data_IF_246898650731
#
_entry.id   IF_246898650731
#
_cell.length_a   1.000
_cell.length_b   1.000
_cell.length_c   1.000
_cell.angle_alpha   90.00
_cell.angle_beta   90.00
_cell.angle_gamma   90.00
#
_symmetry.space_group_name_H-M   'P 1'
#
loop_
_entity.id
_entity.type
_entity.pdbx_description
1 polymer ?
#
# COMPACT_ATOMS: atom_id res chain seq x y z
N UNK A 1 4.04 -24.12 22.04
CA UNK A 1 4.51 -24.36 20.85
C UNK A 1 5.01 -25.24 21.15
N UNK A 2 5.40 -26.89 19.86
CA UNK A 2 5.74 -27.87 19.83
C UNK A 2 7.68 -27.19 19.66
N UNK A 3 8.34 -28.08 20.36
CA UNK A 3 9.95 -28.00 20.16
C UNK A 3 9.70 -29.03 19.39
N UNK A 4 10.60 -28.98 18.17
CA UNK A 4 11.16 -30.06 17.00
C UNK A 4 11.62 -30.89 18.35
N UNK A 5 11.63 -32.50 17.50
CA UNK A 5 12.25 -33.62 18.52
C UNK A 5 13.51 -33.04 18.24
N UNK A 6 14.85 -33.80 19.21
CA UNK A 6 16.04 -34.17 18.67
C UNK A 6 16.30 -34.23 17.39
N UNK A 7 15.66 -35.18 17.39
CA UNK A 7 15.53 -36.86 16.14
C UNK A 7 15.42 -35.59 14.70
N UNK A 8 14.24 -34.92 14.92
CA UNK A 8 13.68 -33.81 13.25
C UNK A 8 14.83 -32.66 13.22
N UNK A 9 15.54 -31.93 14.28
CA UNK A 9 16.82 -31.45 14.03
C UNK A 9 18.41 -31.63 13.60
N UNK A 10 18.37 -32.92 13.86
CA UNK A 10 19.23 -33.95 12.95
C UNK A 10 18.97 -34.39 11.28
N UNK A 11 17.74 -34.54 11.29
CA UNK A 11 17.85 -34.70 10.19
C UNK A 11 18.00 -33.81 8.93
N UNK A 12 17.30 -32.53 9.89
CA UNK A 12 17.46 -31.30 8.82
C UNK A 12 18.97 -31.10 9.10
N UNK A 13 19.76 -30.97 9.81
CA UNK A 13 21.19 -30.51 9.40
C UNK A 13 21.63 -32.02 8.40
N UNK A 14 21.24 -33.12 8.52
CA UNK A 14 22.09 -34.31 7.08
C UNK A 14 21.56 -33.75 5.94
N UNK A 15 20.32 -33.19 6.13
CA UNK A 15 19.73 -32.27 4.77
C UNK A 15 20.31 -31.21 4.17
N UNK A 16 20.75 -30.13 5.05
CA UNK A 16 21.28 -29.48 4.73
C UNK A 16 22.94 -29.55 4.67
N UNK A 17 23.65 -30.75 4.91
CA UNK A 17 24.75 -31.10 5.12
C UNK A 17 24.78 -31.80 3.43
N UNK A 18 23.71 -32.77 2.97
CA UNK A 18 23.96 -33.47 1.76
C UNK A 18 23.09 -32.46 0.61
N UNK A 19 22.35 -31.27 0.97
CA UNK A 19 22.14 -29.80 0.26
C UNK A 19 20.78 -30.26 -0.28
N UNK A 20 19.83 -31.27 0.19
CA UNK A 20 18.65 -31.58 -0.31
C UNK A 20 17.36 -31.06 0.44
N UNK A 21 17.59 -30.08 1.41
CA UNK A 21 17.06 -29.56 2.03
C UNK A 21 15.86 -28.29 1.42
N UNK A 22 15.07 -28.50 1.34
CA UNK A 22 13.76 -27.35 0.88
C UNK A 22 13.87 -26.24 1.68
N UNK A 23 13.56 -24.69 1.33
CA UNK A 23 13.65 -23.24 1.93
C UNK A 23 12.51 -23.52 3.16
N UNK A 24 11.44 -24.33 2.78
CA UNK A 24 10.55 -24.56 3.59
C UNK A 24 10.73 -25.11 4.97
N UNK A 25 11.40 -25.88 4.97
CA UNK A 25 12.13 -26.73 6.10
C UNK A 25 13.03 -25.37 6.96
N UNK A 26 13.11 -24.47 6.66
CA UNK A 26 13.98 -23.31 7.25
C UNK A 26 12.97 -22.67 7.75
N UNK A 27 11.78 -21.99 7.59
CA UNK A 27 10.78 -21.46 8.59
C UNK A 27 11.24 -21.60 9.75
N UNK A 28 10.69 -20.87 10.64
CA UNK A 28 10.24 -21.02 11.88
C UNK A 28 9.79 -21.69 12.72
N UNK A 29 8.37 -21.96 12.12
CA UNK A 29 7.15 -23.00 12.29
C UNK A 29 8.47 -24.53 12.32
N UNK A 30 8.94 -24.73 11.32
CA UNK A 30 9.88 -26.00 11.40
C UNK A 30 11.02 -26.17 11.67
N UNK A 31 11.78 -25.10 12.19
CA UNK A 31 13.13 -24.92 12.77
C UNK A 31 13.20 -23.17 13.59
N UNK A 32 12.69 -23.17 14.73
CA UNK A 32 12.92 -21.88 15.41
C UNK A 32 14.55 -21.26 15.61
N UNK A 33 15.26 -22.03 15.83
CA UNK A 33 17.07 -21.82 15.93
C UNK A 33 17.58 -22.90 15.43
N UNK A 34 18.13 -22.70 14.83
CA UNK A 34 18.97 -23.70 13.42
C UNK A 34 20.80 -23.05 14.34
N UNK A 35 21.08 -24.16 15.34
CA UNK A 35 22.55 -24.36 16.03
C UNK A 35 23.21 -24.29 14.54
N UNK A 36 24.43 -23.68 14.38
CA UNK A 36 25.03 -23.45 13.42
C UNK A 36 26.53 -24.05 13.32
N UNK A 37 26.66 -24.77 14.99
CA UNK A 37 27.91 -25.50 15.13
C UNK A 37 28.26 -26.74 13.94
N UNK A 38 27.00 -27.48 13.71
CA UNK A 38 27.31 -28.48 13.11
C UNK A 38 27.54 -28.77 11.45
N UNK A 39 27.33 -27.28 11.26
CA UNK A 39 27.14 -27.07 9.87
C UNK A 39 28.75 -26.38 9.28
N UNK A 40 28.70 -26.72 8.20
CA UNK A 40 30.50 -25.87 8.00
C UNK A 40 29.99 -24.53 7.32
N UNK A 41 31.04 -23.78 7.70
CA UNK A 41 31.13 -22.59 6.70
C UNK A 41 30.18 -22.19 5.35
N UNK A 42 30.68 -22.96 4.80
CA UNK A 42 30.72 -23.58 3.27
C UNK A 42 29.46 -23.99 2.54
N UNK A 43 28.97 -24.98 3.50
CA UNK A 43 27.55 -25.34 3.18
C UNK A 43 26.56 -24.71 3.88
N UNK A 44 26.97 -23.30 4.56
CA UNK A 44 25.61 -22.44 5.42
C UNK A 44 26.09 -21.04 4.13
N UNK A 45 27.08 -21.01 3.83
CA UNK A 45 27.12 -19.74 2.61
C UNK A 45 26.11 -20.14 1.15
N UNK A 46 26.19 -21.30 1.12
CA UNK A 46 25.23 -22.08 -0.13
C UNK A 46 23.85 -21.55 0.50
N UNK A 47 23.31 -22.10 1.33
CA UNK A 47 22.02 -22.26 2.43
C UNK A 47 21.52 -20.88 1.89
N UNK A 48 22.36 -19.18 2.11
CA UNK A 48 22.14 -18.15 2.39
C UNK A 48 22.30 -17.91 0.40
N UNK A 49 23.18 -18.71 -0.28
CA UNK A 49 22.96 -18.34 -1.68
C UNK A 49 21.28 -18.44 -2.10
N UNK A 50 21.10 -20.02 -2.18
CA UNK A 50 19.96 -20.73 -2.04
C UNK A 50 18.57 -19.24 -1.45
N UNK A 51 18.55 -19.05 -0.56
CA UNK A 51 17.50 -18.12 0.14
C UNK A 51 17.99 -16.74 -0.44
N UNK A 52 18.90 -16.46 -1.21
CA UNK A 52 19.45 -15.06 -1.83
C UNK A 52 18.25 -15.09 -3.52
N UNK A 53 18.94 -16.57 -3.78
CA UNK A 53 18.21 -16.49 -5.13
C UNK A 53 16.90 -16.91 -5.26
N UNK A 54 16.07 -17.23 -4.18
CA UNK A 54 14.71 -17.55 -3.86
C UNK A 54 13.99 -16.00 -3.96
N UNK A 55 14.94 -15.17 -3.27
CA UNK A 55 14.35 -13.78 -3.07
C UNK A 55 14.70 -13.27 -4.40
N UNK A 56 15.31 -13.14 -5.18
CA UNK A 56 15.94 -12.94 -6.75
C UNK A 56 14.71 -13.40 -7.42
N UNK A 57 14.64 -14.74 -7.81
CA UNK A 57 13.54 -15.13 -8.28
C UNK A 57 12.24 -14.92 -8.49
N UNK A 58 11.62 -14.54 -6.64
CA UNK A 58 10.34 -13.54 -6.59
C UNK A 58 10.07 -12.60 -7.40
N UNK A 59 11.14 -11.75 -7.60
CA UNK A 59 11.17 -9.93 -8.22
C UNK A 59 11.44 -10.24 -9.61
N UNK A 60 11.70 -11.83 -9.84
CA UNK A 60 11.81 -11.46 -11.13
C UNK A 60 13.59 -10.83 -12.09
N UNK A 61 14.40 -11.39 -11.07
CA UNK A 61 15.34 -10.74 -11.37
C UNK A 61 16.67 -11.80 -11.29
N UNK A 62 17.26 -11.66 -12.56
CA UNK A 62 18.27 -12.79 -12.43
C UNK A 62 19.53 -12.41 -12.13
N UNK A 63 20.42 -13.53 -11.28
CA UNK A 63 21.18 -13.97 -10.40
C UNK A 63 22.34 -12.97 -10.99
N UNK A 64 22.71 -13.66 -11.98
CA UNK A 64 23.85 -13.62 -13.26
C UNK A 64 23.81 -12.00 -14.01
N UNK A 65 22.99 -12.00 -13.79
CA UNK A 65 22.83 -9.91 -14.78
C UNK A 65 23.52 -8.90 -13.31
N UNK A 66 23.28 -9.62 -12.00
CA UNK A 66 23.53 -8.89 -11.00
C UNK A 66 24.80 -9.58 -9.98
N UNK A 67 25.14 -10.10 -10.70
CA UNK A 67 26.01 -11.41 -9.77
C UNK A 67 27.00 -10.49 -8.63
N UNK A 68 27.28 -9.24 -8.62
CA UNK A 68 28.19 -8.46 -7.57
C UNK A 68 27.23 -8.11 -6.49
N UNK A 69 25.44 -7.82 -6.83
CA UNK A 69 24.78 -7.29 -6.08
C UNK A 69 24.19 -8.96 -4.77
N UNK A 70 24.08 -9.64 -6.15
CA UNK A 70 23.87 -10.93 -5.46
C UNK A 70 25.12 -11.72 -4.38
N UNK A 71 26.15 -11.61 -4.70
CA UNK A 71 27.61 -12.03 -3.60
C UNK A 71 27.56 -11.50 -2.61
N UNK A 72 26.67 -9.91 -2.32
CA UNK A 72 27.10 -9.08 -1.72
C UNK A 72 26.07 -9.17 -0.39
N UNK A 73 24.92 -9.89 -1.03
CA UNK A 73 23.20 -9.81 -0.44
C UNK A 73 23.91 -11.46 0.67
N UNK A 74 24.57 -12.61 -0.34
CA UNK A 74 24.91 -13.65 0.39
C UNK A 74 25.50 -13.05 1.65
N UNK A 75 26.62 -12.37 1.56
CA UNK A 75 27.89 -11.98 2.39
C UNK A 75 26.96 -11.12 3.49
N UNK A 76 26.05 -10.65 3.66
CA UNK A 76 25.35 -10.06 4.65
C UNK A 76 24.34 -11.29 5.51
N UNK A 77 24.10 -11.63 4.89
CA UNK A 77 23.25 -13.11 5.58
C UNK A 77 24.15 -13.89 5.98
N UNK A 78 25.52 -14.41 5.63
CA UNK A 78 26.81 -15.15 6.44
C UNK A 78 26.49 -14.15 7.64
N UNK A 79 26.69 -13.02 7.53
CA UNK A 79 27.29 -12.08 8.96
C UNK A 79 26.17 -12.00 10.02
N UNK A 80 24.49 -11.40 9.39
CA UNK A 80 23.55 -11.62 9.86
C UNK A 80 22.92 -12.87 10.85
N UNK A 81 23.20 -13.75 10.12
CA UNK A 81 23.00 -15.40 10.47
C UNK A 81 21.27 -15.85 11.11
N UNK A 82 20.70 -15.60 9.87
CA UNK A 82 19.12 -15.33 10.14
C UNK A 82 18.14 -16.71 10.61
N UNK A 83 19.28 -18.05 10.52
CA UNK A 83 18.40 -19.15 11.05
C UNK A 83 18.97 -19.14 12.83
N UNK A 84 19.71 -18.03 12.84
CA UNK A 84 19.31 -18.47 14.47
C UNK A 84 18.43 -17.30 15.21
N UNK A 85 18.19 -16.43 14.34
CA UNK A 85 16.79 -15.34 14.09
C UNK A 85 14.98 -15.92 14.46
N UNK A 86 14.72 -15.96 16.03
CA UNK A 86 13.23 -15.76 15.81
C UNK A 86 12.15 -14.73 15.59
N UNK A 87 12.74 -13.57 15.59
CA UNK A 87 11.94 -12.49 15.36
C UNK A 87 13.17 -11.37 15.03
N UNK A 88 12.73 -10.54 14.14
CA UNK A 88 13.50 -9.45 13.28
C UNK A 88 14.00 -8.43 13.89
N UNK A 89 13.85 -8.34 15.11
CA UNK A 89 14.44 -7.70 16.56
C UNK A 89 16.01 -8.36 16.96
N UNK A 90 15.48 -10.17 16.93
CA UNK A 90 17.13 -10.73 17.16
C UNK A 90 18.15 -10.89 16.23
N UNK A 91 17.79 -10.59 14.79
CA UNK A 91 18.52 -10.68 13.60
C UNK A 91 19.89 -9.52 14.30
N UNK A 92 21.32 -10.63 13.79
CA UNK A 92 22.27 -9.95 13.96
C UNK A 92 22.73 -9.00 12.98
N UNK A 93 22.20 -8.64 11.95
CA UNK A 93 22.02 -7.30 10.78
C UNK A 93 20.43 -6.40 11.20
N UNK A 94 20.16 -6.40 12.08
CA UNK A 94 18.70 -5.42 12.44
C UNK A 94 19.28 -3.95 12.79
N UNK A 95 20.52 -3.56 13.46
CA UNK A 95 21.04 -2.58 13.96
C UNK A 95 21.52 -2.10 13.09
N UNK A 96 21.96 -2.36 11.49
CA UNK A 96 22.11 -1.87 10.72
C UNK A 96 21.06 -1.38 9.60
N UNK A 97 20.07 -2.56 9.59
CA UNK A 97 18.81 -1.99 8.90
C UNK A 97 18.05 -0.96 9.61
N UNK A 98 18.01 -1.25 10.82
CA UNK A 98 17.62 0.57 11.80
C UNK A 98 17.93 1.40 11.19
N UNK A 99 19.38 1.15 10.75
CA UNK A 99 19.94 2.57 10.40
C UNK A 99 19.72 3.01 9.41
N UNK A 100 19.61 2.45 7.93
CA UNK A 100 19.54 2.76 6.91
C UNK A 100 17.52 3.07 6.72
N UNK A 101 17.17 2.28 7.39
CA UNK A 101 15.35 3.11 7.57
C UNK A 101 15.25 3.91 7.90
N UNK A 102 16.28 4.84 9.28
CA UNK A 102 16.44 5.86 9.68
C UNK A 102 16.59 7.03 8.47
N UNK A 103 17.84 6.85 8.21
CA UNK A 103 18.15 7.62 6.74
C UNK A 103 17.50 7.87 6.00
N UNK A 104 16.45 6.25 5.71
CA UNK A 104 15.68 6.41 4.25
C UNK A 104 14.04 6.95 4.86
N UNK A 105 13.54 7.30 5.96
CA UNK A 105 12.82 7.79 6.34
C UNK A 105 12.76 9.42 6.69
N UNK A 106 14.54 10.08 7.25
CA UNK A 106 14.31 11.34 6.85
C UNK A 106 14.76 11.83 6.17
N UNK A 107 15.54 11.34 4.72
CA UNK A 107 15.53 11.94 3.66
C UNK A 107 13.96 12.00 2.95
N UNK A 108 12.95 10.63 3.20
CA UNK A 108 11.92 11.16 2.91
C UNK A 108 11.17 12.29 3.28
N UNK A 109 11.03 12.41 4.53
CA UNK A 109 10.51 13.25 5.07
C UNK A 109 10.93 15.41 4.54
N UNK A 110 12.42 15.05 4.19
CA UNK A 110 13.29 16.02 4.12
C UNK A 110 12.64 16.33 2.27
N UNK A 111 12.27 15.51 1.57
CA UNK A 111 12.42 15.45 -0.15
C UNK A 111 10.86 15.00 -0.33
N UNK A 112 9.82 14.65 0.55
CA UNK A 112 8.85 14.44 0.04
C UNK A 112 8.63 13.03 -0.78
N UNK A 113 9.67 13.04 -1.24
CA UNK A 113 9.94 11.44 -2.75
C UNK A 113 9.95 10.19 -1.81
N UNK A 114 9.66 8.83 -2.69
CA UNK A 114 9.77 7.33 -1.74
C UNK A 114 11.26 7.51 -1.86
N UNK A 115 11.50 6.72 -0.99
CA UNK A 115 12.98 6.55 -0.38
C UNK A 115 12.98 4.66 -0.53
N UNK A 116 14.18 3.97 -0.55
CA UNK A 116 14.63 2.68 -0.50
C UNK A 116 15.90 2.67 -0.04
N UNK A 117 15.95 1.72 0.43
CA UNK A 117 17.22 1.14 1.27
C UNK A 117 17.86 0.21 0.42
N UNK A 118 19.72 -0.18 0.68
CA UNK A 118 20.44 -0.86 -0.14
C UNK A 118 20.09 -1.84 -0.29
N UNK A 119 19.92 -3.02 -1.58
CA UNK A 119 19.53 -4.10 -1.89
C UNK A 119 20.00 -5.15 -1.09
N UNK A 120 21.13 -5.33 -0.36
CA UNK A 120 21.67 -6.31 0.52
C UNK A 120 21.01 -5.98 1.89
N UNK A 121 20.48 -5.23 2.15
CA UNK A 121 19.82 -4.61 3.72
C UNK A 121 18.40 -5.20 3.23
N UNK A 122 17.56 -4.66 1.89
CA UNK A 122 15.99 -4.74 1.64
C UNK A 122 16.00 -6.51 1.56
N UNK A 123 16.69 -7.35 0.73
CA UNK A 123 16.87 -9.09 1.05
C UNK A 123 17.28 -9.65 1.89
N UNK A 124 17.73 -8.99 2.83
CA UNK A 124 18.53 -9.37 4.10
C UNK A 124 16.48 -9.69 4.79
N UNK A 125 15.44 -8.37 4.63
CA UNK A 125 14.61 -8.36 5.07
C UNK A 125 13.39 -9.44 4.68
N UNK A 126 13.87 -9.27 3.53
CA UNK A 126 13.03 -10.05 2.64
C UNK A 126 12.56 -11.65 2.67
N UNK A 127 13.92 -12.29 3.40
CA UNK A 127 14.47 -13.07 3.30
C UNK A 127 13.87 -13.51 4.73
N UNK A 128 14.17 -12.77 5.88
CA UNK A 128 13.09 -13.02 7.06
C UNK A 128 12.38 -13.36 7.22
N UNK A 129 11.09 -12.58 6.14
CA UNK A 129 9.82 -12.49 6.55
C UNK A 129 8.97 -13.54 5.37
N UNK A 130 9.68 -13.70 4.24
CA UNK A 130 9.22 -14.62 3.40
C UNK A 130 9.87 -16.24 3.28
N UNK A 131 11.04 -16.39 3.92
CA UNK A 131 11.52 -17.75 3.87
C UNK A 131 11.67 -18.31 5.35
N UNK A 132 12.54 -17.50 6.50
CA UNK A 132 12.26 -17.18 7.70
C UNK A 132 10.85 -17.26 8.48
N UNK A 133 9.82 -16.62 7.35
CA UNK A 133 8.53 -16.66 8.75
C UNK A 133 8.84 -15.75 9.97
N UNK A 134 10.05 -14.82 10.43
CA UNK A 134 10.29 -14.46 11.61
C UNK A 134 9.55 -13.42 12.16
N UNK A 135 8.97 -14.06 13.85
CA UNK A 135 8.23 -12.68 14.28
C UNK A 135 8.81 -10.98 14.14
N UNK A 136 7.59 -10.41 13.84
CA UNK A 136 7.34 -9.34 13.63
C UNK A 136 6.36 -8.45 14.88
N UNK A 137 6.09 -9.27 15.52
CA UNK A 137 4.93 -8.74 16.36
C UNK A 137 5.22 -9.32 17.84
N UNK A 138 5.87 -8.06 18.68
CA UNK A 138 5.66 -8.23 19.46
C UNK A 138 6.14 -6.29 19.96
N UNK A 139 5.24 -6.36 20.94
CA UNK A 139 5.24 -4.63 21.45
C UNK A 139 6.07 -4.02 21.02
N UNK A 140 6.83 -3.87 22.04
CA UNK A 140 8.75 -3.30 22.33
C UNK A 140 8.92 -3.12 20.60
N UNK A 141 8.55 -3.83 20.21
CA UNK A 141 9.59 -3.92 18.83
C UNK A 141 8.40 -3.30 17.71
N UNK A 142 7.14 -2.97 18.09
CA UNK A 142 6.18 -1.70 17.32
C UNK A 142 6.93 -0.08 17.34
N UNK A 143 6.82 0.08 18.41
CA UNK A 143 7.24 1.11 19.56
C UNK A 143 8.51 1.56 18.57
N UNK A 144 9.74 0.79 19.04
CA UNK A 144 11.02 0.97 18.47
C UNK A 144 11.23 1.03 17.48
N UNK A 145 10.23 0.41 16.85
CA UNK A 145 10.66 0.49 15.08
C UNK A 145 9.60 0.69 14.22
N UNK A 146 9.11 1.78 14.46
CA UNK A 146 8.22 2.80 13.47
C UNK A 146 8.72 2.89 12.04
N UNK A 147 9.99 3.43 11.81
CA UNK A 147 10.48 3.43 10.22
C UNK A 147 10.06 2.31 9.39
N UNK A 148 10.18 1.13 10.01
CA UNK A 148 9.83 0.05 9.06
C UNK A 148 9.04 -0.41 8.99
N UNK A 149 7.49 -0.03 9.88
CA UNK A 149 6.40 -0.03 9.41
C UNK A 149 6.10 0.53 8.76
N UNK A 150 6.19 2.24 8.39
CA UNK A 150 5.93 3.07 7.87
C UNK A 150 6.61 2.59 6.25
N UNK A 151 8.06 2.54 6.57
CA UNK A 151 8.59 2.46 5.31
C UNK A 151 8.30 1.07 4.38
N UNK A 152 7.91 -0.19 5.35
CA UNK A 152 7.82 -1.77 4.63
C UNK A 152 6.10 -1.89 4.84
N UNK A 153 5.36 -1.11 5.07
CA UNK A 153 3.77 -1.26 5.60
C UNK A 153 3.21 -0.49 4.51
N UNK A 154 3.55 0.78 4.60
CA UNK A 154 2.72 2.07 4.33
C UNK A 154 3.16 2.33 2.96
N UNK A 155 4.70 2.81 2.71
CA UNK A 155 5.35 3.10 1.57
C UNK A 155 5.47 1.74 0.62
N UNK A 156 5.69 0.17 0.89
CA UNK A 156 5.58 -0.91 0.52
C UNK A 156 6.91 -1.17 0.01
N UNK A 157 7.84 -0.60 0.99
CA UNK A 157 9.53 -0.62 0.15
C UNK A 157 9.89 -1.31 -0.95
N UNK A 158 9.54 -2.64 -0.24
CA UNK A 158 9.95 -4.29 -0.82
C UNK A 158 9.62 -3.96 -2.66
N UNK A 159 8.38 -3.32 -2.99
CA UNK A 159 8.67 -3.27 -4.36
C UNK A 159 9.40 -2.58 -5.30
N UNK A 160 10.46 -2.03 -4.66
CA UNK A 160 11.43 -1.27 -5.35
C UNK A 160 13.02 -2.21 -5.54
N UNK A 161 12.58 -3.44 -4.93
CA UNK A 161 13.92 -4.35 -4.65
C UNK A 161 14.43 -4.48 -6.32
N UNK A 162 14.20 -4.62 -7.51
CA UNK A 162 14.68 -4.61 -8.91
C UNK A 162 15.59 -4.05 -9.21
N UNK A 163 14.80 -2.66 -8.54
CA UNK A 163 15.43 -1.08 -8.85
C UNK A 163 16.66 -1.14 -7.79
N UNK A 164 16.73 -1.31 -6.72
CA UNK A 164 17.71 -1.24 -5.77
C UNK A 164 18.38 -2.35 -5.89
N UNK A 165 18.55 -3.23 -6.94
CA UNK A 165 19.84 -4.31 -7.40
C UNK A 165 20.07 -4.07 -8.49
N UNK A 166 19.29 -3.89 -9.31
CA UNK A 166 19.76 -2.96 -11.15
C UNK A 166 21.13 -2.11 -10.94
N UNK A 167 20.78 -0.67 -9.96
CA UNK A 167 21.94 0.16 -9.31
C UNK A 167 22.53 0.07 -8.20
N UNK A 168 22.77 -1.29 -7.27
CA UNK A 168 23.45 -1.69 -6.34
C UNK A 168 24.84 -1.17 -6.65
N UNK A 169 25.43 -0.88 -7.77
CA UNK A 169 26.73 -0.72 -7.80
C UNK A 169 27.22 0.53 -7.57
N UNK A 170 26.10 1.22 -8.26
CA UNK A 170 26.65 2.61 -8.04
C UNK A 170 26.14 3.67 -7.05
N UNK A 171 25.09 3.03 -6.79
CA UNK A 171 25.01 3.64 -5.25
C UNK A 171 25.22 3.16 -3.55
N UNK A 172 25.97 2.08 -3.94
CA UNK A 172 26.44 1.28 -3.36
C UNK A 172 25.94 0.59 -1.84
N UNK A 173 26.29 1.37 -0.66
CA UNK A 173 25.25 1.28 0.41
C UNK A 173 24.69 2.24 1.26
N UNK A 174 24.24 3.44 0.65
CA UNK A 174 23.51 4.20 1.17
C UNK A 174 21.96 4.13 0.47
N UNK A 175 21.11 4.60 1.64
CA UNK A 175 19.71 5.03 1.02
C UNK A 175 19.64 5.32 -0.24
N UNK A 176 18.08 5.97 -1.23
CA UNK A 176 17.90 6.37 -2.20
C UNK A 176 17.02 6.95 -2.20
N UNK A 177 17.07 7.97 -3.28
CA UNK A 177 15.42 8.69 -3.76
C UNK A 177 14.83 8.13 -5.12
N UNK A 178 13.28 8.12 -5.34
CA UNK A 178 13.08 7.75 -6.39
C UNK A 178 11.93 8.28 -7.15
N UNK A 179 11.91 8.71 -8.08
CA UNK A 179 11.17 9.82 -8.62
C UNK A 179 10.40 8.93 -9.65
N UNK A 180 9.19 8.80 -9.67
CA UNK A 180 8.31 8.18 -11.09
C UNK A 180 7.90 9.20 -12.05
N UNK A 181 8.35 9.16 -13.27
CA UNK A 181 8.49 10.29 -14.05
C UNK A 181 7.23 9.18 -15.23
N UNK A 182 6.78 9.38 -16.06
CA UNK A 182 5.59 9.28 -17.06
C UNK A 182 6.84 8.72 -18.49
N UNK A 183 6.69 8.23 -19.16
CA UNK A 183 6.92 8.04 -20.60
C UNK A 183 8.86 7.87 -20.52
N UNK A 184 9.19 6.97 -19.06
CA UNK A 184 10.73 6.80 -18.92
C UNK A 184 10.56 5.29 -18.96
N UNK A 185 10.71 4.64 -20.28
CA UNK A 185 10.88 3.34 -20.16
C UNK A 185 12.00 2.46 -19.63
N UNK A 186 13.18 2.95 -19.38
CA UNK A 186 14.32 2.54 -18.16
C UNK A 186 14.66 3.33 -16.99
N UNK A 187 14.98 2.52 -16.66
CA UNK A 187 14.99 3.64 -15.17
C UNK A 187 16.69 4.29 -15.41
N UNK A 188 16.95 5.27 -14.63
CA UNK A 188 18.13 6.20 -14.74
C UNK A 188 18.89 6.81 -13.16
N UNK A 189 19.75 6.71 -13.41
CA UNK A 189 20.33 7.02 -11.96
C UNK A 189 21.26 8.44 -12.32
N UNK A 190 21.16 9.67 -11.60
CA UNK A 190 21.44 10.74 -11.48
C UNK A 190 21.82 11.09 -9.35
N UNK A 191 23.09 11.81 -9.29
CA UNK A 191 23.12 12.00 -8.35
C UNK A 191 23.07 13.88 -7.79
N UNK A 192 22.39 13.84 -7.22
CA UNK A 192 22.18 15.66 -6.53
C UNK A 192 22.87 15.79 -5.35
N UNK A 193 23.41 17.07 -4.64
CA UNK A 193 23.74 17.45 -3.67
C UNK A 193 22.16 17.76 -3.02
N UNK A 194 22.39 17.60 -1.47
CA UNK A 194 20.81 17.57 -0.53
C UNK A 194 22.17 17.64 1.32
N UNK A 195 21.40 18.95 1.52
CA UNK A 195 22.44 18.94 2.86
C UNK A 195 23.84 18.65 3.13
N UNK A 196 24.66 19.09 1.77
CA UNK A 196 26.37 18.88 1.63
C UNK A 196 26.54 17.46 1.45
N UNK A 197 25.66 16.56 1.20
CA UNK A 197 25.70 15.02 0.83
C UNK A 197 25.05 15.05 -0.16
N UNK A 198 26.28 14.28 -1.00
CA UNK A 198 25.57 13.36 -2.33
C UNK A 198 24.66 12.21 -2.23
N UNK A 199 23.24 12.37 -2.73
CA UNK A 199 22.07 11.55 -2.31
C UNK A 199 21.93 11.14 -4.17
N UNK A 200 21.67 9.55 -3.77
CA UNK A 200 21.48 9.30 -5.30
C UNK A 200 19.93 9.01 -5.77
N UNK A 201 19.52 9.72 -6.99
CA UNK A 201 18.31 9.62 -7.18
C UNK A 201 17.97 8.62 -8.76
N UNK A 202 17.03 7.97 -8.30
CA UNK A 202 16.43 7.11 -9.48
C UNK A 202 15.17 7.45 -10.03
N UNK A 203 15.57 7.73 -11.14
CA UNK A 203 13.88 7.83 -12.38
C UNK A 203 13.71 6.65 -12.88
N UNK A 204 12.24 6.78 -13.21
CA UNK A 204 11.90 5.20 -12.75
C UNK A 204 10.22 5.61 -13.62
N UNK A 205 9.71 5.15 -14.69
CA UNK A 205 8.11 4.79 -14.82
C UNK A 205 7.03 4.91 -13.85
N UNK A 206 7.80 4.26 -12.29
CA UNK A 206 7.25 3.75 -11.05
C UNK A 206 8.11 2.37 -10.23
N UNK A 207 7.06 1.58 -9.32
CA UNK A 207 7.66 0.00 -9.18
C UNK A 207 7.30 -1.10 -10.85
N UNK A 208 7.67 -1.72 -10.79
CA UNK A 208 7.60 -2.59 -11.64
C UNK A 208 6.33 -3.19 -11.78
N UNK A 209 5.56 -3.68 -12.94
CA UNK A 209 4.12 -3.88 -12.51
C UNK A 209 3.69 -4.57 -12.12
N UNK A 210 2.79 -4.72 -11.62
CA UNK A 210 1.73 -5.57 -10.50
C UNK A 210 2.15 -6.99 -10.30
N UNK A 211 2.70 -7.41 -11.42
CA UNK A 211 3.03 -9.13 -11.62
C UNK A 211 3.58 -9.47 -10.79
N UNK A 212 4.94 -8.44 -10.28
CA UNK A 212 5.97 -9.12 -9.65
C UNK A 212 5.31 -9.08 -8.08
N UNK A 213 6.01 -10.26 -7.43
CA UNK A 213 5.14 -11.07 -7.18
C UNK A 213 6.28 -10.06 -5.28
N UNK A 214 5.71 -8.18 -4.72
CA UNK A 214 5.77 -8.01 -3.40
C UNK A 214 5.89 -8.81 -2.18
N UNK A 215 5.86 -8.01 -0.98
CA UNK A 215 5.88 -9.19 -0.06
C UNK A 215 4.39 -9.33 0.15
N UNK A 216 3.98 -10.53 0.41
CA UNK A 216 2.75 -11.31 0.27
C UNK A 216 1.83 -10.43 1.11
N UNK A 217 0.34 -9.98 0.84
CA UNK A 217 -0.29 -8.88 1.11
C UNK A 217 -0.26 -9.34 2.95
N UNK A 218 -0.36 -10.50 3.21
CA UNK A 218 -1.03 -10.90 4.71
C UNK A 218 0.28 -10.29 5.42
N UNK A 219 1.51 -10.44 5.36
CA UNK A 219 2.56 -9.68 5.47
C UNK A 219 2.73 -8.32 5.63
N UNK A 220 2.55 -7.32 4.96
CA UNK A 220 1.95 -6.22 4.47
C UNK A 220 0.94 -5.51 5.25
N UNK A 221 0.13 -6.58 5.98
CA UNK A 221 -1.00 -6.04 6.81
C UNK A 221 -0.75 -6.43 8.06
N UNK A 222 0.24 -7.41 8.56
CA UNK A 222 0.97 -7.40 10.19
C UNK A 222 1.77 -6.30 9.94
N UNK A 223 2.38 -5.76 9.24
CA UNK A 223 3.69 -4.69 9.33
C UNK A 223 2.65 -3.28 9.76
N UNK A 224 2.11 -3.03 8.72
CA UNK A 224 0.80 -1.77 9.25
C UNK A 224 0.31 -1.76 10.28
N UNK A 225 -0.45 -2.91 11.31
CA UNK A 225 -0.66 -3.12 12.25
C UNK A 225 0.84 -2.94 13.15
N UNK A 226 1.75 -2.29 12.52
CA UNK A 226 2.81 -1.92 13.92
C UNK A 226 3.02 -0.73 13.74
N UNK A 227 2.02 0.26 12.90
CA UNK A 227 2.07 1.61 12.85
C UNK A 227 1.31 2.39 14.22
N UNK A 228 2.14 2.86 14.82
CA UNK A 228 1.28 3.61 15.67
C UNK A 228 0.52 4.93 14.95
N UNK A 229 -0.41 5.59 15.06
CA UNK A 229 -0.76 6.77 14.47
C UNK A 229 -0.27 7.89 14.95
N UNK A 230 0.78 8.43 14.15
CA UNK A 230 1.67 9.63 14.99
C UNK A 230 1.60 10.76 13.85
N UNK A 231 2.13 12.06 14.47
CA UNK A 231 1.66 13.10 14.16
C UNK A 231 2.30 13.34 12.64
N UNK A 232 3.35 12.32 11.93
CA UNK A 232 4.22 13.02 11.21
C UNK A 232 3.82 12.53 9.48
N UNK A 233 2.11 12.71 9.72
CA UNK A 233 1.31 12.55 8.65
C UNK A 233 0.75 13.60 7.86
N UNK A 234 0.67 14.32 8.85
CA UNK A 234 0.01 15.99 9.12
C UNK A 234 1.33 16.67 8.61
N UNK A 235 2.81 16.91 8.42
CA UNK A 235 3.31 17.87 8.23
C UNK A 235 4.04 17.52 6.85
N UNK A 236 3.72 16.72 5.66
CA UNK A 236 4.40 16.46 4.48
C UNK A 236 3.52 18.04 3.54
N UNK A 237 2.69 18.81 3.85
CA UNK A 237 2.60 20.15 3.18
C UNK A 237 2.88 21.65 3.67
N UNK A 238 4.02 21.79 3.51
CA UNK A 238 4.76 23.42 3.65
C UNK A 238 3.63 24.28 2.57
N UNK A 239 3.29 25.59 2.59
CA UNK A 239 3.61 26.41 3.39
C UNK A 239 2.40 28.06 3.65
N UNK A 240 2.53 28.10 4.36
CA UNK A 240 2.84 29.36 5.70
C UNK A 240 2.12 29.85 6.03
N UNK A 241 2.70 30.25 7.28
CA UNK A 241 2.46 31.54 8.28
C UNK A 241 1.38 31.99 8.92
N UNK A 242 1.52 32.75 10.43
CA UNK A 242 0.87 33.15 11.27
C UNK A 242 0.17 32.49 12.49
N UNK A 243 0.60 32.50 13.76
CA UNK A 243 -0.66 32.02 14.82
C UNK A 243 -1.25 33.42 14.81
N UNK A 244 -3.16 32.83 15.06
CA UNK A 244 -3.98 33.56 16.11
C UNK A 244 -4.26 32.50 17.36
N UNK A 245 -5.07 32.66 18.42
CA UNK A 245 -6.03 31.56 19.06
C UNK A 245 -7.11 32.15 19.29
N UNK A 246 -7.92 31.07 18.58
CA UNK A 246 -9.49 30.57 19.07
C UNK A 246 -9.70 29.66 19.00
N UNK A 247 -10.79 29.55 20.54
CA UNK A 247 -11.41 28.33 21.06
C UNK A 247 -12.24 27.63 19.93
N UNK A 248 -12.33 26.28 19.42
CA UNK A 248 -13.63 25.35 19.10
C UNK A 248 -13.00 23.70 19.23
N UNK A 249 -13.93 23.41 19.97
CA UNK A 249 -13.26 21.96 20.24
C UNK A 249 -14.06 20.66 19.33
N UNK A 250 -13.40 20.26 17.86
CA UNK A 250 -13.84 19.60 17.65
C UNK A 250 -14.07 19.44 15.71
N UNK A 251 -12.94 20.63 15.42
CA UNK A 251 -13.86 20.63 13.78
C UNK A 251 -12.41 19.78 13.24
N UNK A 252 -11.21 19.65 13.80
CA UNK A 252 -10.05 18.68 13.17
C UNK A 252 -10.07 17.20 12.82
N UNK A 253 -10.98 17.01 14.08
CA UNK A 253 -11.11 15.39 14.36
C UNK A 253 -11.33 14.44 13.23
N UNK A 254 -11.18 13.29 12.77
CA UNK A 254 -11.79 12.33 11.91
C UNK A 254 -13.05 11.80 12.70
N UNK A 255 -14.53 11.74 11.79
CA UNK A 255 -15.41 11.55 12.33
C UNK A 255 -15.36 9.59 11.68
N UNK A 256 -15.65 8.96 13.34
CA UNK A 256 -15.62 6.71 13.11
C UNK A 256 -17.56 7.25 13.06
N UNK A 257 -17.72 6.39 11.53
CA UNK A 257 -19.16 6.65 11.19
C UNK A 257 -19.02 5.24 10.49
N UNK A 258 -20.00 4.33 11.47
CA UNK A 258 -20.90 3.28 10.84
C UNK A 258 -21.50 3.14 9.60
N UNK A 259 -21.25 3.17 8.77
CA UNK A 259 -22.09 2.96 7.69
C UNK A 259 -22.72 1.23 7.46
N UNK A 260 -23.94 1.14 7.19
CA UNK A 260 -24.66 0.27 7.08
C UNK A 260 -25.51 -0.02 5.90
N UNK A 261 -25.58 -1.05 5.20
CA UNK A 261 -25.94 -1.57 3.77
C UNK A 261 -27.03 -2.28 4.04
N UNK A 262 -28.22 -2.40 3.49
CA UNK A 262 -28.71 -3.70 3.80
C UNK A 262 -29.19 -4.55 2.00
N UNK A 263 -29.41 -5.47 1.74
CA UNK A 263 -29.87 -5.68 0.64
C UNK A 263 -30.99 -5.40 -0.02
N UNK A 264 -31.90 -4.71 1.09
CA UNK A 264 -33.21 -3.88 0.34
C UNK A 264 -32.74 -2.76 -0.22
N UNK A 265 -32.35 -1.73 0.52
CA UNK A 265 -31.52 -0.48 0.27
C UNK A 265 -30.46 -0.83 -1.33
N UNK A 266 -29.63 -1.79 -1.25
CA UNK A 266 -29.15 -2.04 -2.18
C UNK A 266 -29.58 -2.10 -3.41
N UNK A 267 -30.66 -3.38 -3.47
CA UNK A 267 -31.85 -3.86 -4.66
C UNK A 267 -32.55 -2.44 -5.36
N UNK A 268 -33.20 -1.76 -3.77
CA UNK A 268 -33.94 -1.08 -4.26
C UNK A 268 -33.17 0.44 -5.16
N UNK A 269 -31.96 0.80 -4.92
CA UNK A 269 -31.55 1.57 -5.18
C UNK A 269 -30.48 1.27 -6.73
N UNK A 270 -31.01 -0.18 -7.09
CA UNK A 270 -29.84 -0.55 -8.46
C UNK A 270 -31.24 -0.83 -9.13
N UNK A 271 -32.50 -0.66 -8.89
CA UNK A 271 -33.72 -1.52 -9.05
C UNK A 271 -33.76 -0.65 -10.97
N UNK A 272 -33.56 0.15 -11.21
CA UNK A 272 -33.41 0.89 -12.34
C UNK A 272 -32.56 0.11 -13.61
N UNK A 273 -31.47 -0.05 -12.99
CA UNK A 273 -30.20 -0.44 -13.81
C UNK A 273 -30.39 -2.44 -13.84
N UNK A 274 -30.21 -2.96 -12.75
CA UNK A 274 -30.91 -4.36 -12.35
C UNK A 274 -32.17 -4.49 -13.13
N UNK A 275 -33.24 -3.84 -14.00
CA UNK A 275 -34.24 -4.16 -14.19
C UNK A 275 -33.97 -4.20 -15.62
N UNK A 276 -33.20 -3.37 -16.32
CA UNK A 276 -32.88 -3.69 -17.87
C UNK A 276 -31.84 -4.54 -18.02
N UNK A 277 -31.03 -5.12 -17.10
CA UNK A 277 -29.63 -6.18 -17.14
C UNK A 277 -29.95 -7.36 -17.98
N UNK A 278 -29.51 -7.74 -19.10
CA UNK A 278 -29.92 -8.64 -20.29
C UNK A 278 -31.01 -9.08 -20.87
N UNK A 279 -31.39 -7.75 -20.63
CA UNK A 279 -33.01 -7.82 -21.26
C UNK A 279 -32.52 -7.40 -23.04
N UNK A 280 -33.31 -8.48 -23.63
CA UNK A 280 -33.61 -8.04 -25.11
C UNK A 280 -33.87 -7.10 -25.68
N UNK A 281 -33.18 -6.00 -26.88
CA UNK A 281 -33.68 -4.70 -26.85
C UNK A 281 -32.75 -3.42 -26.47
N UNK A 282 -32.54 -3.83 -25.40
CA UNK A 282 -32.14 -2.74 -24.69
C UNK A 282 -30.19 -2.80 -24.82
N UNK A 283 -29.79 -1.74 -24.94
CA UNK A 283 -28.54 -1.31 -25.31
C UNK A 283 -27.69 -1.28 -23.76
N UNK A 284 -27.29 -2.41 -23.69
CA UNK A 284 -26.39 -3.35 -22.85
C UNK A 284 -25.02 -1.94 -22.97
N UNK A 285 -24.34 -1.60 -23.44
CA UNK A 285 -23.51 -0.44 -23.06
C UNK A 285 -23.86 0.96 -23.08
N UNK A 286 -25.00 1.03 -22.67
CA UNK A 286 -25.57 2.13 -22.63
C UNK A 286 -25.66 2.12 -20.84
N UNK A 287 -25.77 1.31 -20.00
CA UNK A 287 -26.37 0.75 -18.69
C UNK A 287 -24.83 1.16 -17.73
N UNK A 288 -23.63 1.02 -18.82
CA UNK A 288 -22.16 1.07 -18.12
C UNK A 288 -21.83 1.98 -16.73
N UNK A 289 -22.69 3.30 -17.40
CA UNK A 289 -22.39 4.74 -16.30
C UNK A 289 -23.07 4.62 -15.43
N UNK A 290 -24.44 3.97 -15.44
CA UNK A 290 -25.16 3.79 -14.25
C UNK A 290 -24.80 2.86 -13.34
N UNK A 291 -24.29 1.07 -14.17
CA UNK A 291 -23.96 0.55 -12.91
C UNK A 291 -22.24 0.67 -12.37
N UNK A 292 -21.59 1.69 -12.71
CA UNK A 292 -20.46 1.61 -12.42
C UNK A 292 -20.49 2.68 -11.55
N UNK A 293 -21.45 3.60 -11.00
CA UNK A 293 -22.01 4.11 -10.13
C UNK A 293 -22.81 3.54 -9.27
N UNK A 294 -23.52 2.68 -9.45
CA UNK A 294 -24.40 2.04 -8.50
C UNK A 294 -23.42 0.92 -7.55
N UNK A 295 -22.57 0.31 -8.62
CA UNK A 295 -21.67 -0.87 -7.90
C UNK A 295 -20.94 -0.37 -7.03
N UNK A 296 -20.96 -1.09 -6.19
CA UNK A 296 -20.14 -0.73 -4.56
C UNK A 296 -19.62 -2.05 -3.92
N UNK A 297 -18.55 -2.58 -3.07
CA UNK A 297 -18.10 -3.29 -1.83
C UNK A 297 -19.49 -3.44 -1.22
N UNK A 298 -20.04 -2.36 -0.65
CA UNK A 298 -21.22 -2.73 0.45
C UNK A 298 -22.22 -3.46 -0.55
N UNK A 299 -22.59 -2.72 -1.55
CA UNK A 299 -24.04 -3.64 -2.75
C UNK A 299 -23.53 -4.77 -2.84
N UNK A 300 -22.24 -4.79 -3.60
CA UNK A 300 -21.73 -6.27 -3.65
C UNK A 300 -22.49 -7.19 -2.56
N UNK A 301 -21.67 -7.16 -1.47
CA UNK A 301 -21.75 -8.01 -0.35
C UNK A 301 -23.02 -8.32 0.14
N UNK A 302 -24.21 -8.14 0.04
CA UNK A 302 -25.52 -7.85 0.13
C UNK A 302 -26.41 -8.50 -0.58
N UNK A 303 -25.63 -8.39 -1.77
CA UNK A 303 -26.91 -8.91 -2.82
C UNK A 303 -26.93 -10.49 -2.82
N UNK A 304 -28.44 -10.73 -3.47
CA UNK A 304 -28.47 -12.16 -3.69
C UNK A 304 -27.52 -12.87 -4.95
N UNK A 305 -27.12 -14.03 -4.61
CA UNK A 305 -26.35 -15.10 -5.64
C UNK A 305 -26.43 -14.99 -7.22
N UNK A 306 -28.00 -15.21 -7.32
CA UNK A 306 -28.48 -14.92 -8.63
C UNK A 306 -27.73 -13.38 -9.39
N UNK A 307 -28.52 -12.52 -8.38
CA UNK A 307 -28.03 -10.51 -8.63
C UNK A 307 -26.46 -10.91 -9.37
N UNK A 308 -25.89 -11.30 -8.38
CA UNK A 308 -24.39 -11.36 -8.40
C UNK A 308 -23.83 -12.20 -9.46
N UNK A 309 -24.62 -13.19 -10.07
CA UNK A 309 -24.06 -14.14 -11.30
C UNK A 309 -24.40 -13.54 -12.98
N UNK A 310 -25.62 -12.44 -12.33
CA UNK A 310 -25.90 -11.63 -13.58
C UNK A 310 -25.12 -10.48 -14.15
N UNK A 311 -24.69 -10.11 -12.67
CA UNK A 311 -24.02 -8.77 -13.05
C UNK A 311 -22.09 -9.88 -13.01
N UNK A 312 -21.82 -10.71 -12.74
CA UNK A 312 -20.27 -11.09 -12.99
C UNK A 312 -20.47 -11.53 -14.78
N UNK A 313 -20.99 -11.92 -15.39
CA UNK A 313 -21.80 -12.28 -16.68
C UNK A 313 -21.38 -10.81 -17.27
N UNK A 314 -22.02 -9.93 -17.00
CA UNK A 314 -22.64 -8.75 -17.31
C UNK A 314 -21.36 -8.00 -17.79
N UNK A 315 -20.59 -7.85 -16.13
CA UNK A 315 -19.51 -6.96 -15.56
C UNK A 315 -17.93 -7.65 -16.49
N UNK A 316 -18.08 -8.80 -16.83
CA UNK A 316 -17.21 -9.58 -17.53
C UNK A 316 -16.95 -8.71 -19.13
N UNK A 317 -17.94 -8.29 -19.60
CA UNK A 317 -17.75 -7.56 -21.08
C UNK A 317 -17.53 -6.49 -20.80
N UNK A 318 -18.50 -5.75 -19.93
CA UNK A 318 -18.51 -3.94 -19.73
C UNK A 318 -17.81 -3.24 -18.64
N UNK A 319 -17.18 -3.99 -17.69
CA UNK A 319 -16.76 -3.50 -16.39
C UNK A 319 -16.08 -4.68 -15.80
N UNK A 320 -14.87 -4.84 -16.64
CA UNK A 320 -13.79 -5.90 -15.42
C UNK A 320 -12.93 -6.04 -14.40
N UNK A 321 -12.98 -4.37 -14.34
CA UNK A 321 -12.35 -4.20 -12.65
C UNK A 321 -13.57 -4.65 -11.36
N UNK A 322 -14.74 -4.95 -12.09
CA UNK A 322 -15.69 -5.31 -10.69
C UNK A 322 -15.78 -7.25 -10.57
N UNK A 323 -15.10 -7.69 -11.66
CA UNK A 323 -15.36 -9.06 -11.72
C UNK A 323 -14.72 -9.74 -10.45
N UNK A 324 -13.58 -9.11 -9.83
CA UNK A 324 -12.52 -9.81 -9.13
C UNK A 324 -13.34 -9.76 -7.56
N UNK A 325 -13.95 -8.78 -7.38
CA UNK A 325 -14.56 -8.43 -6.47
C UNK A 325 -16.19 -9.38 -6.16
N UNK A 326 -16.84 -9.30 -7.45
CA UNK A 326 -17.70 -9.87 -7.29
C UNK A 326 -17.78 -11.95 -7.64
N UNK A 327 -16.51 -12.41 -7.80
CA UNK A 327 -16.09 -13.87 -7.37
C UNK A 327 -15.49 -14.04 -6.38
N UNK A 328 -14.95 -12.85 -5.45
CA UNK A 328 -14.56 -13.10 -4.14
C UNK A 328 -16.04 -13.07 -2.93
N UNK A 329 -17.32 -12.38 -3.43
CA UNK A 329 -17.99 -12.22 -3.04
C UNK A 329 -19.32 -13.22 -3.38
N UNK A 330 -18.97 -14.42 -4.09
CA UNK A 330 -20.34 -15.03 -4.37
C UNK A 330 -20.82 -15.66 -4.15
N UNK A 331 -19.94 -16.50 -3.04
CA UNK A 331 -20.95 -17.49 -2.15
C UNK A 331 -21.47 -16.70 -1.02
N UNK A 332 -21.07 -15.28 -0.43
CA UNK A 332 -21.68 -14.77 0.56
C UNK A 332 -23.23 -14.64 0.19
N UNK A 333 -23.82 -14.49 1.27
CA UNK A 333 -25.18 -14.16 0.94
C UNK A 333 -25.65 -13.39 2.74
N UNK A 334 -25.51 -12.10 2.71
CA UNK A 334 -25.78 -11.84 3.89
C UNK A 334 -27.36 -10.55 3.47
N UNK A 335 -27.79 -10.83 4.40
CA UNK A 335 -29.16 -9.30 4.54
C UNK A 335 -28.63 -7.54 5.28
N UNK A 336 -27.27 -7.56 6.08
CA UNK A 336 -26.90 -6.62 5.90
C UNK A 336 -25.26 -6.45 6.27
N UNK A 337 -24.53 -5.44 5.83
CA UNK A 337 -23.34 -5.13 5.67
C UNK A 337 -23.10 -4.22 6.51
N UNK A 338 -22.18 -4.26 7.36
CA UNK A 338 -21.39 -2.88 7.86
C UNK A 338 -20.26 -2.95 7.72
N UNK A 339 -19.73 -1.32 7.83
CA UNK A 339 -18.52 -1.05 7.32
C UNK A 339 -18.35 0.45 8.43
N UNK A 340 -17.08 -0.26 9.52
CA UNK A 340 -16.80 1.11 10.11
C UNK A 340 -15.74 2.61 9.66
N UNK A 341 -15.98 3.53 8.69
CA UNK A 341 -14.80 4.11 8.15
C UNK A 341 -15.02 5.38 9.01
N UNK A 342 -13.32 5.73 8.34
CA UNK A 342 -13.17 7.39 8.93
C UNK A 342 -13.72 8.77 8.59
N UNK A 343 -13.91 9.36 8.62
CA UNK A 343 -14.32 10.51 7.13
C UNK A 343 -13.47 11.75 7.84
N UNK A 344 -12.33 11.63 6.96
CA UNK A 344 -11.48 12.56 7.49
C UNK A 344 -11.65 14.23 7.55
N UNK A 345 -11.02 14.78 8.27
CA UNK A 345 -11.00 16.49 8.68
C UNK A 345 -10.95 17.15 7.07
N UNK A 346 -11.31 18.22 7.47
CA UNK A 346 -11.64 18.98 6.13
C UNK A 346 -10.45 19.63 5.31
N UNK A 347 -9.60 19.84 6.23
CA UNK A 347 -8.08 20.04 6.10
C UNK A 347 -7.84 18.68 5.25
N UNK A 348 -7.99 17.23 5.24
CA UNK A 348 -7.37 16.33 5.21
C UNK A 348 -8.37 15.56 4.16
N UNK A 349 -9.29 16.55 3.75
CA UNK A 349 -10.08 16.00 2.33
C UNK A 349 -9.12 15.63 0.82
N UNK A 350 -9.49 14.30 0.74
CA UNK A 350 -8.69 14.20 -0.33
C UNK A 350 -9.34 13.51 -1.58
N UNK A 351 -9.20 13.56 -2.88
CA UNK A 351 -9.95 12.98 -3.63
C UNK A 351 -8.78 11.48 -4.34
N UNK A 352 -9.33 10.37 -4.16
CA UNK A 352 -8.67 9.11 -4.46
C UNK A 352 -8.16 9.48 -6.28
N UNK A 353 -7.02 8.76 -6.43
CA UNK A 353 -6.29 8.72 -7.63
C UNK A 353 -6.98 8.09 -8.62
N UNK A 354 -7.71 6.88 -8.12
CA UNK A 354 -8.09 5.89 -8.80
C UNK A 354 -10.01 5.94 -9.20
N UNK A 355 -10.34 7.11 -8.85
CA UNK A 355 -11.80 7.53 -9.73
C UNK A 355 -12.51 8.65 -8.11
N UNK A 356 -13.55 9.61 -9.77
CA UNK A 356 -14.50 10.02 -8.95
C UNK A 356 -15.94 10.01 -8.30
N UNK A 357 -16.07 8.61 -9.10
CA UNK A 357 -17.18 7.47 -8.70
C UNK A 357 -17.30 7.36 -7.30
N UNK A 358 -16.05 6.52 -6.56
CA UNK A 358 -15.96 5.90 -5.39
C UNK A 358 -16.02 7.49 -4.29
N UNK A 359 -15.86 8.26 -4.56
CA UNK A 359 -15.55 9.40 -3.99
C UNK A 359 -16.84 9.94 -3.65
N UNK A 360 -17.62 10.33 -4.84
CA UNK A 360 -19.19 10.90 -4.36
C UNK A 360 -19.93 9.56 -4.20
N UNK A 361 -20.24 9.00 -4.24
CA UNK A 361 -20.76 8.00 -3.65
C UNK A 361 -20.33 7.60 -1.99
N UNK A 362 -19.23 8.01 -1.60
CA UNK A 362 -19.05 8.00 0.04
C UNK A 362 -19.72 8.98 0.27
N UNK A 363 -19.36 10.56 -0.36
CA UNK A 363 -20.44 11.87 0.33
C UNK A 363 -22.38 11.49 0.27
N UNK A 364 -22.26 10.68 -1.27
CA UNK A 364 -23.60 10.58 -0.69
C UNK A 364 -24.21 9.58 0.26
N UNK A 365 -23.52 8.60 0.40
CA UNK A 365 -23.47 7.73 1.87
C UNK A 365 -23.76 8.48 3.05
N UNK A 366 -23.10 9.47 3.02
CA UNK A 366 -22.46 10.28 4.36
C UNK A 366 -23.64 11.31 4.76
N UNK A 367 -24.37 11.79 3.54
CA UNK A 367 -25.56 13.15 3.33
C UNK A 367 -26.70 11.90 3.67
N UNK A 368 -26.64 10.98 3.35
CA UNK A 368 -28.25 10.34 3.91
C UNK A 368 -28.11 9.84 5.32
N UNK A 369 -26.68 9.38 5.93
CA UNK A 369 -26.62 9.16 7.23
C UNK A 369 -26.90 10.37 7.96
N UNK A 370 -25.95 11.34 7.91
CA UNK A 370 -26.61 12.66 8.31
C UNK A 370 -28.10 12.94 8.50
N UNK A 371 -28.99 12.95 7.30
CA UNK A 371 -30.54 12.86 7.38
C UNK A 371 -31.12 12.33 8.23
N UNK A 372 -30.79 11.09 8.25
CA UNK A 372 -30.70 9.97 9.41
C UNK A 372 -31.02 10.29 11.01
N UNK A 373 -29.94 10.74 11.16
CA UNK A 373 -29.76 11.05 12.47
C UNK A 373 -30.23 12.53 12.70
N UNK A 374 -30.19 13.54 11.65
CA UNK A 374 -30.75 15.00 11.96
C UNK A 374 -32.23 14.71 13.16
N UNK A 375 -32.55 13.87 13.04
CA UNK A 375 -34.08 14.10 14.28
C UNK A 375 -33.15 13.48 15.71
N UNK A 376 -32.31 12.96 15.62
CA UNK A 376 -31.96 11.88 16.74
C UNK A 376 -30.29 12.63 17.51
N UNK A 377 -29.74 13.11 16.52
CA UNK A 377 -28.37 13.69 17.03
C UNK A 377 -28.14 14.75 16.04
N UNK A 378 -28.80 16.10 16.16
CA UNK A 378 -28.49 17.35 15.02
C UNK A 378 -27.31 18.00 14.97
N UNK A 379 -26.48 17.70 16.48
CA UNK A 379 -25.05 18.28 16.30
C UNK A 379 -24.09 17.31 15.24
N UNK A 380 -24.07 15.71 15.33
CA UNK A 380 -23.72 15.04 14.23
C UNK A 380 -24.09 15.14 13.17
N UNK A 381 -25.42 14.85 12.72
CA UNK A 381 -25.59 15.37 11.53
C UNK A 381 -25.17 16.60 10.63
N UNK A 382 -24.91 18.04 11.77
CA UNK A 382 -24.67 18.94 11.00
C UNK A 382 -23.04 18.89 10.87
N UNK A 383 -22.27 17.96 11.72
CA UNK A 383 -21.15 17.81 11.13
C UNK A 383 -20.94 17.15 10.14
N UNK A 384 -21.37 16.20 9.69
CA UNK A 384 -21.61 15.10 9.12
C UNK A 384 -21.81 16.05 7.55
N UNK A 385 -23.16 16.99 7.48
CA UNK A 385 -23.56 17.74 6.41
C UNK A 385 -22.36 18.32 6.43
N UNK A 386 -21.61 19.03 6.97
CA UNK A 386 -20.18 19.89 7.05
C UNK A 386 -18.91 19.33 6.38
N UNK A 387 -19.05 18.41 6.71
CA UNK A 387 -17.94 17.54 5.49
C UNK A 387 -18.38 16.79 4.57
N UNK A 388 -19.62 16.80 3.96
CA UNK A 388 -20.25 16.57 3.03
C UNK A 388 -20.11 17.40 2.03
N UNK A 389 -20.21 18.92 2.11
CA UNK A 389 -20.20 20.09 1.42
C UNK A 389 -18.83 20.53 1.08
N UNK A 390 -17.87 20.42 1.89
CA UNK A 390 -16.64 20.25 1.60
C UNK A 390 -16.09 19.48 0.53
N UNK A 391 -16.63 18.44 1.06
CA UNK A 391 -15.69 16.79 -0.16
C UNK A 391 -16.70 17.59 -1.81
N UNK A 392 -17.83 17.70 -1.54
CA UNK A 392 -18.81 17.50 -2.85
C UNK A 392 -17.80 19.41 -3.52
N UNK A 393 -17.60 20.65 -2.88
CA UNK A 393 -16.66 21.83 -3.23
C UNK A 393 -15.62 21.34 -3.87
N UNK A 394 -14.79 20.11 -3.03
CA UNK A 394 -13.37 19.79 -3.55
C UNK A 394 -13.40 19.38 -5.09
N UNK A 395 -14.77 18.25 -4.75
CA UNK A 395 -14.89 17.50 -6.00
C UNK A 395 -14.76 18.73 -7.28
N UNK A 396 -16.01 19.48 -7.16
CA UNK A 396 -16.25 20.30 -8.00
C UNK A 396 -14.92 21.30 -8.95
N UNK A 397 -13.96 21.34 -7.77
CA UNK A 397 -12.55 22.17 -8.19
C UNK A 397 -12.01 21.34 -8.94
N UNK A 398 -11.70 19.97 -8.32
CA UNK A 398 -10.79 19.06 -9.15
C UNK A 398 -11.34 18.65 -10.26
N UNK A 399 -12.49 18.84 -10.67
CA UNK A 399 -13.32 18.36 -11.55
C UNK A 399 -13.24 19.69 -12.35
N UNK A 400 -13.21 20.65 -12.05
CA UNK A 400 -13.02 21.94 -13.25
C UNK A 400 -11.68 22.00 -13.59
N UNK A 401 -10.66 22.23 -12.75
CA UNK A 401 -9.41 21.81 -12.97
C UNK A 401 -8.67 21.03 -13.89
N UNK A 402 -9.51 19.87 -14.54
CA UNK A 402 -9.57 18.80 -15.25
C UNK A 402 -10.13 19.34 -16.34
N UNK A 403 -10.98 20.06 -16.56
CA UNK A 403 -11.86 20.66 -17.55
C UNK A 403 -10.87 21.74 -18.22
N UNK A 404 -10.01 22.75 -17.38
CA UNK A 404 -9.40 23.97 -17.82
C UNK A 404 -8.11 23.19 -17.94
N UNK A 405 -7.48 21.90 -17.66
CA UNK A 405 -6.27 21.62 -18.02
C UNK A 405 -6.10 20.89 -19.74
N UNK A 406 -7.64 20.34 -19.70
CA UNK A 406 -8.10 19.64 -20.86
C UNK A 406 -8.61 20.55 -22.20
N UNK A 407 -8.59 21.84 -21.60
CA UNK A 407 -8.51 23.16 -22.71
C UNK A 407 -7.33 23.91 -22.80
N UNK A 408 -6.73 23.87 -21.84
CA UNK A 408 -5.28 24.42 -22.25
C UNK A 408 -4.80 23.46 -22.95
N UNK A 409 -4.96 22.16 -22.74
CA UNK A 409 -4.31 21.41 -24.02
C UNK A 409 -4.68 20.84 -25.42
N UNK A 410 -6.05 21.89 -25.40
CA UNK A 410 -6.58 22.62 -26.85
C UNK A 410 -6.27 23.31 -27.46
N UNK A 411 -5.54 24.62 -26.46
CA UNK A 411 -4.79 25.96 -27.12
C UNK A 411 -6.16 26.99 -26.39
N UNK A 412 -7.38 26.95 -25.53
CA UNK A 412 -8.22 27.82 -24.71
C UNK A 412 -7.29 28.44 -23.89
N UNK A 413 -6.47 29.61 -23.97
CA UNK A 413 -5.73 30.45 -23.12
C UNK A 413 -6.39 31.27 -22.23
N UNK A 414 -7.48 32.20 -22.42
CA UNK A 414 -8.32 33.13 -21.83
C UNK A 414 -9.02 33.10 -20.77
N UNK A 415 -9.53 31.58 -20.84
CA UNK A 415 -10.43 31.32 -19.49
C UNK A 415 -9.37 30.61 -18.11
N UNK A 416 -8.24 30.37 -18.45
CA UNK A 416 -7.60 29.70 -17.56
C UNK A 416 -6.76 31.15 -16.90
N UNK A 417 -6.34 31.96 -17.81
CA UNK A 417 -5.83 33.44 -16.78
C UNK A 417 -6.82 34.13 -16.18
N UNK A 418 -8.12 33.74 -16.08
CA UNK A 418 -9.31 34.49 -15.74
C UNK A 418 -9.54 33.66 -14.39
N UNK A 419 -9.57 32.57 -14.50
CA UNK A 419 -9.84 31.63 -13.26
C UNK A 419 -8.24 32.06 -12.00
N UNK A 420 -7.07 31.98 -13.01
CA UNK A 420 -5.63 32.34 -11.81
C UNK A 420 -5.88 33.49 -11.11
N UNK A 421 -6.81 34.39 -11.52
CA UNK A 421 -6.88 35.88 -11.13
C UNK A 421 -8.20 35.91 -9.63
N UNK A 422 -9.05 35.30 -10.23
CA UNK A 422 -10.46 35.18 -9.60
C UNK A 422 -10.02 34.34 -8.17
N UNK A 423 -9.22 32.88 -8.46
CA UNK A 423 -8.70 32.22 -7.35
C UNK A 423 -8.13 33.21 -6.00
N UNK A 424 -6.71 33.65 -6.74
CA UNK A 424 -6.20 34.88 -6.08
C UNK A 424 -6.44 36.26 -5.00
N UNK A 425 -8.04 36.10 -5.40
CA UNK A 425 -8.78 36.73 -4.69
C UNK A 425 -9.51 36.10 -3.58
N UNK A 426 -9.81 35.05 -3.80
CA UNK A 426 -10.95 34.17 -2.48
C UNK A 426 -10.32 33.69 -1.52
N UNK A 427 -8.82 33.59 -1.64
CA UNK A 427 -8.23 33.32 -0.49
C UNK A 427 -7.12 34.50 0.45
N UNK A 428 -7.76 35.53 0.34
CA UNK A 428 -7.56 36.87 1.45
C UNK A 428 -8.31 36.60 2.49
#
# INVERSE_FOLDING_TARGET
>A
MSSLSAMDKQLLIAKINDGSFVLDDLSIDRCPKLEIGDISRDVLKQVYARMVEEAFKSFHVDKEDAIICFRKCVKKLVRGRPLQATSLGEYKGWKKVKKHLKTALELQSQTGYPTCIPAPHLVSVIVLLTIRRVRINTDRFAEDNQPFARLFGHCRMSQWLPIAIKFYEQIHNGPFILKTVKGITEPMLTQLFHDDKMVSIIYTSGPSPPRLRALPALIVERIKGLSTPTDLDVMMGGNDDASINANSPGEDEPISVILTTTRVEALQSGAEVLGKLGLPGVDQASLRLGLDMWLSEPHIRVMPRHVKNDLFYWCSDYLPHWIDMIRSCLDEDRETWVIETEVPANSNLNIPEGGGSDFLRLYSQLANKASLLASSNAVEARRLMGRVDNGIRLFAAKAYMRDLQAKWERGDLDEFERFCFELANTTG
#
